data_IF_545102103035
#
_entry.id   IF_545102103035
#
_cell.length_a   1.000
_cell.length_b   1.000
_cell.length_c   1.000
_cell.angle_alpha   90.00
_cell.angle_beta   90.00
_cell.angle_gamma   90.00
#
_symmetry.space_group_name_H-M   'P 1'
#
loop_
_entity.id
_entity.type
_entity.pdbx_description
1 polymer ?
#
# COMPACT_ATOMS: atom_id res chain seq x y z
N UNK A 1 -1.40 -3.48 4.41
CA UNK A 1 -0.59 -3.45 3.43
C UNK A 1 -1.12 -2.69 1.71
N UNK A 2 -0.38 -1.73 1.48
CA UNK A 2 -0.56 -1.15 0.36
C UNK A 2 0.31 -1.02 -0.83
N UNK A 3 0.58 -1.60 -2.39
CA UNK A 3 1.80 -1.32 -2.66
C UNK A 3 1.57 -0.12 -3.79
N UNK A 4 2.24 0.45 -4.38
CA UNK A 4 2.41 1.80 -5.42
C UNK A 4 3.16 1.56 -6.30
N UNK A 5 2.73 1.09 -7.37
CA UNK A 5 3.22 0.66 -8.67
C UNK A 5 2.61 0.93 -9.89
N UNK A 6 1.94 0.23 -10.81
CA UNK A 6 1.43 1.28 -11.94
C UNK A 6 0.01 1.37 -11.42
N UNK A 7 -0.76 0.31 -10.49
CA UNK A 7 -1.98 0.83 -10.04
C UNK A 7 -1.62 1.12 -8.62
N UNK A 8 -2.96 0.65 -7.28
CA UNK A 8 -2.68 0.59 -5.66
C UNK A 8 -2.98 -0.50 -5.55
N UNK A 9 -2.16 -1.47 -5.25
CA UNK A 9 -2.88 -2.98 -4.66
C UNK A 9 -3.12 -2.79 -3.40
N UNK A 10 -3.48 -3.79 -2.43
CA UNK A 10 -3.62 -3.48 -1.34
C UNK A 10 -3.88 -5.20 -0.47
N UNK A 11 -3.82 -5.47 0.37
CA UNK A 11 -3.33 -7.13 1.70
C UNK A 11 -3.95 -6.48 2.38
N UNK A 12 -4.95 -6.80 2.70
CA UNK A 12 -6.05 -6.53 4.12
C UNK A 12 -5.40 -7.85 5.16
N UNK A 13 -4.62 -7.62 6.41
CA UNK A 13 -4.52 -8.75 7.18
C UNK A 13 -4.74 -8.41 8.41
N UNK A 14 -5.86 -9.09 9.17
CA UNK A 14 -6.80 -9.10 10.61
C UNK A 14 -6.45 -10.97 11.28
N UNK A 15 -6.09 -9.92 12.34
CA UNK A 15 -5.30 -10.97 13.12
C UNK A 15 -4.63 -11.91 12.30
N UNK A 16 -3.62 -11.63 11.70
CA UNK A 16 -2.45 -12.83 10.86
C UNK A 16 -3.36 -13.45 10.26
N UNK A 17 -4.50 -13.37 9.52
CA UNK A 17 -4.99 -13.60 8.47
C UNK A 17 -5.20 -13.00 7.69
N UNK A 18 -5.01 -13.09 5.89
CA UNK A 18 -5.42 -12.54 4.72
C UNK A 18 -6.98 -12.41 4.53
N UNK A 19 -7.14 -10.99 4.77
CA UNK A 19 -8.85 -11.06 4.38
C UNK A 19 -8.79 -10.22 2.69
N UNK A 20 -8.98 -11.09 1.79
CA UNK A 20 -8.82 -11.78 0.03
C UNK A 20 -9.21 -10.78 -0.50
N UNK A 21 -8.75 -10.44 -1.65
CA UNK A 21 -9.59 -9.66 -2.58
C UNK A 21 -9.84 -8.19 -1.82
N UNK A 22 -9.37 -7.86 -1.19
CA UNK A 22 -9.33 -5.80 -0.83
C UNK A 22 -8.83 -5.22 -1.35
N UNK A 23 -9.83 -4.66 -2.27
CA UNK A 23 -9.25 -3.53 -3.56
C UNK A 23 -9.57 -2.40 -3.33
N UNK A 24 -8.24 -1.94 -2.14
CA UNK A 24 -8.48 -0.38 -1.50
C UNK A 24 -7.66 0.50 -2.34
N UNK A 25 -7.15 0.11 -3.43
CA UNK A 25 -6.78 1.28 -4.56
C UNK A 25 -8.01 1.70 -5.39
N UNK A 26 -9.25 0.94 -5.67
CA UNK A 26 -10.25 2.13 -5.88
C UNK A 26 -11.08 2.09 -4.77
N UNK A 27 -10.97 2.71 -4.27
CA UNK A 27 -11.65 3.52 -3.00
C UNK A 27 -11.86 4.87 -3.60
N UNK A 28 -12.90 5.55 -3.91
CA UNK A 28 -12.74 7.05 -3.81
C UNK A 28 -12.81 8.07 -3.27
N UNK A 29 -11.85 8.95 -3.35
CA UNK A 29 -10.90 9.68 -2.60
C UNK A 29 -10.93 11.17 -3.19
N UNK A 30 -12.07 11.94 -2.83
CA UNK A 30 -12.04 13.56 -3.64
C UNK A 30 -12.74 13.24 -5.03
N UNK A 31 -13.68 12.76 -5.29
CA UNK A 31 -14.18 12.21 -5.86
C UNK A 31 -14.00 11.63 -7.28
N UNK A 32 -12.68 11.13 -7.05
CA UNK A 32 -11.70 10.22 -8.17
C UNK A 32 -11.67 8.31 -7.39
N UNK A 33 -10.94 7.85 -8.39
CA UNK A 33 -10.46 5.90 -7.86
C UNK A 33 -9.23 6.58 -7.52
N UNK A 34 -8.89 6.53 -6.15
CA UNK A 34 -7.55 6.83 -5.56
C UNK A 34 -6.37 6.01 -6.25
N UNK A 35 -6.55 5.01 -7.00
CA UNK A 35 -5.11 5.14 -7.94
C UNK A 35 -4.45 5.69 -9.21
N UNK A 36 -5.80 6.16 -9.30
CA UNK A 36 -5.67 7.10 -11.09
C UNK A 36 -5.53 8.76 -9.98
N UNK A 37 -4.46 8.80 -9.31
CA UNK A 37 -4.22 9.80 -8.56
C UNK A 37 -3.25 9.98 -8.07
N UNK A 38 -2.68 8.13 -7.01
CA UNK A 38 -1.81 8.30 -5.49
C UNK A 38 -1.22 7.11 -6.62
N UNK A 39 -0.97 6.34 -7.51
CA UNK A 39 -0.35 5.06 -8.13
C UNK A 39 0.89 5.96 -7.83
N UNK A 40 1.80 5.30 -8.67
CA UNK A 40 3.25 5.74 -9.01
C UNK A 40 3.05 6.31 -10.37
N UNK A 41 2.59 5.82 -11.38
CA UNK A 41 2.49 6.54 -12.85
C UNK A 41 1.51 7.38 -12.52
N UNK A 42 0.33 7.47 -11.93
CA UNK A 42 -0.21 8.76 -11.73
C UNK A 42 1.23 10.07 -11.18
N UNK A 43 2.01 9.93 -10.12
CA UNK A 43 2.92 10.76 -9.92
C UNK A 43 3.92 11.06 -10.84
N UNK A 44 4.46 9.88 -11.52
CA UNK A 44 4.86 10.10 -13.40
C UNK A 44 4.29 11.18 -14.35
N UNK A 45 2.67 10.74 -14.61
CA UNK A 45 1.91 11.06 -15.50
C UNK A 45 1.89 12.75 -15.17
N UNK A 46 1.60 12.89 -14.07
CA UNK A 46 1.02 14.33 -13.47
C UNK A 46 2.65 14.71 -13.02
N UNK A 47 3.89 14.67 -13.09
CA UNK A 47 4.98 15.12 -13.45
C UNK A 47 5.31 15.53 -11.39
N UNK A 48 4.72 14.93 -10.72
CA UNK A 48 4.83 15.28 -9.36
C UNK A 48 6.20 15.25 -8.98
N UNK A 49 6.25 16.28 -7.80
CA UNK A 49 7.27 16.07 -6.86
C UNK A 49 7.00 15.21 -5.82
N UNK A 50 8.03 14.63 -5.11
CA UNK A 50 7.81 13.75 -3.85
C UNK A 50 7.21 14.38 -2.91
N UNK A 51 7.48 15.56 -2.38
CA UNK A 51 6.55 16.59 -1.39
C UNK A 51 4.85 16.79 -2.43
N UNK A 52 4.65 17.16 -3.25
CA UNK A 52 3.21 17.06 -4.07
C UNK A 52 2.54 15.73 -3.66
N UNK A 53 3.27 14.76 -4.23
CA UNK A 53 3.05 13.18 -4.05
C UNK A 53 2.35 12.86 -2.75
N UNK A 54 3.16 13.44 -1.78
CA UNK A 54 2.86 13.22 -0.59
C UNK A 54 1.56 13.81 0.17
N UNK A 55 1.16 14.73 -0.65
CA UNK A 55 -0.04 15.58 -0.61
C UNK A 55 -1.25 14.37 -0.81
N UNK A 56 -1.13 13.94 -2.09
CA UNK A 56 -2.17 12.80 -2.67
C UNK A 56 -1.89 11.13 -1.65
N UNK A 57 -0.78 10.76 -1.22
CA UNK A 57 -0.72 9.43 -0.86
C UNK A 57 -0.70 9.81 0.52
N UNK A 58 -0.83 11.17 1.18
CA UNK A 58 -1.49 11.77 3.02
C UNK A 58 -2.84 11.30 2.91
N UNK A 59 -3.60 11.88 1.67
CA UNK A 59 -5.10 11.96 1.40
C UNK A 59 -5.56 10.37 1.41
N UNK A 60 -5.16 9.67 0.69
CA UNK A 60 -5.51 8.59 0.56
C UNK A 60 -5.55 7.68 2.02
N UNK A 61 -3.88 8.05 2.43
CA UNK A 61 -3.48 6.57 3.64
C UNK A 61 -4.75 7.28 4.88
N UNK A 62 -4.99 9.15 5.05
CA UNK A 62 -5.72 9.04 6.51
C UNK A 62 -7.24 8.81 6.16
N UNK A 63 -7.70 8.70 4.61
CA UNK A 63 -8.84 7.85 4.82
C UNK A 63 -8.83 6.60 4.92
N UNK A 64 -8.16 5.64 4.79
CA UNK A 64 -8.10 4.36 5.07
C UNK A 64 -7.79 4.27 6.33
N UNK A 65 -6.81 4.85 6.93
CA UNK A 65 -7.07 5.13 8.68
C UNK A 65 -7.76 5.45 9.25
N UNK A 66 -8.86 6.30 9.17
CA UNK A 66 -10.11 6.65 9.77
C UNK A 66 -11.03 5.22 9.24
N UNK A 67 -11.14 5.06 8.10
CA UNK A 67 -11.83 3.94 7.94
C UNK A 67 -11.68 2.45 8.39
N UNK A 68 -10.44 1.95 8.74
CA UNK A 68 -9.87 0.73 9.53
C UNK A 68 -9.30 0.87 11.00
N UNK A 69 -8.87 2.02 11.23
CA UNK A 69 -7.62 2.64 12.01
C UNK A 69 -6.76 1.32 12.37
N UNK A 70 -6.08 0.63 11.62
CA UNK A 70 -4.81 -0.18 11.23
C UNK A 70 -4.26 0.33 12.57
N UNK A 71 -3.17 -1.36 13.19
CA UNK A 71 -2.15 -0.79 13.64
C UNK A 71 -1.01 -1.01 12.77
N UNK A 72 -0.84 -1.02 11.71
CA UNK A 72 0.42 -1.16 10.90
C UNK A 72 -0.11 -0.31 9.38
N UNK A 73 1.18 0.23 8.79
CA UNK A 73 0.56 0.39 7.32
C UNK A 73 1.93 -0.13 6.74
N UNK A 74 2.39 -0.87 6.25
CA UNK A 74 3.45 -2.02 5.19
C UNK A 74 3.15 -0.94 3.72
N UNK A 75 4.07 -0.28 3.43
CA UNK A 75 3.93 0.05 1.68
C UNK A 75 5.13 -0.83 1.00
N UNK A 76 4.58 -1.56 0.30
CA UNK A 76 5.27 -2.27 -0.89
C UNK A 76 5.30 -1.54 -2.36
N UNK A 77 5.17 -2.34 -3.56
CA UNK A 77 5.40 -1.49 -4.74
C UNK A 77 6.93 -1.01 -5.30
N UNK A 78 6.96 -0.64 -6.55
CA UNK A 78 8.34 -0.36 -6.99
C UNK A 78 8.89 1.07 -6.24
N UNK A 79 8.07 2.05 -5.94
CA UNK A 79 8.21 3.46 -5.03
C UNK A 79 8.73 3.23 -3.77
N UNK A 80 8.43 2.20 -2.95
CA UNK A 80 8.62 1.94 -1.54
C UNK A 80 10.38 2.24 -1.37
N UNK A 81 11.15 1.95 -2.24
CA UNK A 81 12.43 2.26 -2.51
C UNK A 81 12.72 3.68 -2.09
N UNK A 82 12.18 4.64 -2.38
CA UNK A 82 12.30 5.71 -2.44
C UNK A 82 11.24 6.52 -1.12
N UNK A 83 10.96 5.56 0.05
CA UNK A 83 10.39 6.08 1.28
C UNK A 83 10.70 7.06 1.59
N UNK A 84 12.09 7.10 1.93
CA UNK A 84 12.66 8.37 2.36
C UNK A 84 12.46 9.78 1.74
N UNK A 85 12.12 10.07 0.59
CA UNK A 85 11.68 11.01 0.09
C UNK A 85 10.10 11.66 0.15
N UNK A 86 9.38 10.59 0.84
CA UNK A 86 7.83 10.86 0.90
C UNK A 86 7.54 10.85 2.25
N UNK A 87 7.75 9.76 3.03
CA UNK A 87 7.88 8.97 4.40
C UNK A 87 7.65 10.57 5.64
N UNK A 88 8.84 11.26 5.64
CA UNK A 88 8.92 12.31 6.33
C UNK A 88 8.18 13.46 6.03
N UNK A 89 7.31 13.14 5.01
CA UNK A 89 5.68 14.57 4.54
C UNK A 89 4.42 14.03 5.09
N UNK A 90 4.31 12.79 5.79
CA UNK A 90 3.08 12.27 6.08
C UNK A 90 3.50 12.28 7.84
N UNK A 91 1.96 12.68 7.93
CA UNK A 91 1.48 12.93 9.33
C UNK A 91 0.00 11.89 9.85
N UNK A 92 0.81 10.41 9.79
CA UNK A 92 -0.51 9.90 10.18
C UNK A 92 -0.38 8.91 11.93
N UNK A 93 -1.72 8.71 12.44
CA UNK A 93 -1.36 8.30 13.76
C UNK A 93 -0.88 6.65 13.76
N UNK A 94 -0.95 6.32 12.43
CA UNK A 94 -0.79 4.88 12.08
C UNK A 94 0.45 4.93 12.09
N UNK A 95 1.40 3.81 12.47
CA UNK A 95 2.72 3.57 12.08
C UNK A 95 3.15 2.99 10.90
N UNK A 96 3.70 3.30 9.86
CA UNK A 96 3.91 3.29 8.38
C UNK A 96 5.48 3.01 8.12
N UNK A 97 5.98 1.52 7.36
CA UNK A 97 6.88 1.15 7.37
C UNK A 97 7.23 0.55 6.09
N UNK A 98 8.55 -0.05 5.54
CA UNK A 98 8.46 -0.82 3.84
C UNK A 98 8.32 -1.79 3.80
N UNK A 99 8.15 -2.71 2.81
CA UNK A 99 7.48 -3.94 2.76
C UNK A 99 9.25 -4.19 3.14
N UNK A 100 10.25 -5.02 3.86
CA UNK A 100 11.13 -6.03 3.40
C UNK A 100 11.44 -6.80 2.66
N UNK A 101 10.36 -7.63 1.93
CA UNK A 101 10.88 -8.45 1.06
C UNK A 101 11.03 -7.80 -0.64
N UNK A 102 10.58 -6.54 -0.83
CA UNK A 102 10.50 -5.57 -1.90
C UNK A 102 10.03 -6.34 -2.93
N UNK A 103 10.85 -6.73 -3.98
CA UNK A 103 10.27 -7.32 -5.44
C UNK A 103 9.47 -8.92 -5.14
N UNK A 104 10.45 -9.69 -4.12
CA UNK A 104 10.25 -11.23 -3.45
C UNK A 104 8.94 -10.99 -3.02
N UNK A 105 7.98 -10.18 -2.45
CA UNK A 105 7.02 -10.14 -1.35
C UNK A 105 5.81 -11.37 -2.11
N UNK A 106 5.98 -10.74 -3.32
CA UNK A 106 4.67 -11.70 -4.54
C UNK A 106 5.10 -12.93 -4.29
N UNK A 107 6.54 -13.31 -5.10
CA UNK A 107 6.83 -15.06 -5.05
C UNK A 107 6.81 -16.00 -3.85
N UNK A 108 7.04 -15.26 -2.66
CA UNK A 108 7.14 -16.18 -1.30
C UNK A 108 5.90 -15.70 -1.29
N UNK A 109 5.14 -14.88 -0.89
CA UNK A 109 3.34 -14.63 -0.34
C UNK A 109 2.46 -16.06 -1.37
N UNK A 110 2.77 -16.34 -2.51
CA UNK A 110 2.13 -17.19 -3.17
C UNK A 110 2.79 -18.41 -2.58
N UNK A 111 3.83 -18.65 -2.84
CA UNK A 111 4.91 -19.97 -1.89
C UNK A 111 3.96 -20.53 -0.71
N UNK A 112 4.22 -19.23 0.27
CA UNK A 112 3.27 -19.68 1.52
C UNK A 112 2.16 -19.84 1.85
N UNK A 113 0.91 -19.06 0.51
CA UNK A 113 -0.30 -19.82 0.59
C UNK A 113 -0.78 -21.35 -0.15
N UNK A 114 -0.12 -21.52 -1.09
CA UNK A 114 -0.49 -22.73 -1.51
C UNK A 114 0.30 -23.79 0.09
N UNK A 115 1.53 -23.51 0.12
CA UNK A 115 1.92 -24.15 1.78
C UNK A 115 0.53 -24.22 2.92
N UNK A 116 0.44 -23.10 2.98
CA UNK A 116 -0.83 -22.93 4.23
C UNK A 116 -1.99 -24.09 3.50
N UNK A 117 -2.48 -23.08 2.63
CA UNK A 117 -4.14 -24.28 2.11
C UNK A 117 -3.55 -25.73 1.51
N UNK A 118 -2.39 -25.96 1.37
CA UNK A 118 -2.32 -27.38 0.95
C UNK A 118 -1.85 -28.11 2.48
N UNK A 119 -1.63 -26.99 3.33
CA UNK A 119 -1.01 -27.79 4.64
C UNK A 119 0.17 -28.41 4.34
N UNK A 120 1.22 -27.89 3.45
CA UNK A 120 2.59 -28.13 3.68
C UNK A 120 3.46 -27.72 4.62
N UNK A 121 3.11 -26.88 5.01
CA UNK A 121 3.61 -26.36 6.01
C UNK A 121 2.83 -25.72 7.45
N UNK A 122 3.18 -26.11 9.06
CA UNK A 122 2.33 -25.87 10.07
C UNK A 122 2.43 -24.44 10.61
#
# INVERSE_FOLDING_TARGET
>A
MITLGTGIGSAFIFNGHLVPNAELGHLEVDGHDAETKASAVARERDGLSWEEYSVLLQRYLSHVEFLFSPELFIIGGGISKRSDEYFPHLDLRTRIVTAELKNDAGIVGAALDVALHHKLAK
#
